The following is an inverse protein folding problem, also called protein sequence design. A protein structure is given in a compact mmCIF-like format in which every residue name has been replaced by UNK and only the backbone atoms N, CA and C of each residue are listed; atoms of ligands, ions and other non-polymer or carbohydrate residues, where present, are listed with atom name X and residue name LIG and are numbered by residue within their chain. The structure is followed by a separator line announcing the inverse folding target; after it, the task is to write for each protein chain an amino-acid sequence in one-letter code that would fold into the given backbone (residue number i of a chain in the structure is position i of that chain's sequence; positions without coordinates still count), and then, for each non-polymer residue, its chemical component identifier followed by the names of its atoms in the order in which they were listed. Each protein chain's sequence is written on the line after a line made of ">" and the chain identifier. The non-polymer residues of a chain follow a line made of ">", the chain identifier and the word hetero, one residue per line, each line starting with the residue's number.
data_IF_813099566665
#
_entry.id   IF_813099566665
#
_cell.length_a   1.000
_cell.length_b   1.000
_cell.length_c   1.000
_cell.angle_alpha   90.00
_cell.angle_beta   90.00
_cell.angle_gamma   90.00
#
_symmetry.space_group_name_H-M   'P 1'
#
loop_
_entity.id
_entity.type
_entity.pdbx_description
1 polymer ?
#
# COMPACT_ATOMS: atom_id res chain seq x y z
N UNK A 1 21.10 -11.22 8.37
CA UNK A 1 21.13 -9.51 8.78
C UNK A 1 22.12 -9.23 9.44
N UNK A 2 22.84 -8.88 9.37
CA UNK A 2 24.04 -8.62 10.36
C UNK A 2 23.48 -7.51 11.36
N UNK A 3 23.79 -7.41 12.67
CA UNK A 3 23.54 -5.75 12.67
C UNK A 3 24.59 -5.01 13.24
N UNK A 4 24.13 -4.03 12.08
CA UNK A 4 24.62 -2.84 11.63
C UNK A 4 24.47 -1.96 13.08
N UNK A 5 25.64 -1.31 13.14
CA UNK A 5 25.41 -0.59 14.39
C UNK A 5 26.06 0.83 14.17
N UNK A 6 24.81 1.60 14.75
CA UNK A 6 24.89 2.80 14.16
C UNK A 6 25.93 4.04 15.76
N UNK A 7 27.10 4.41 15.87
CA UNK A 7 27.03 4.61 16.68
C UNK A 7 27.65 6.39 16.75
N UNK A 8 27.49 7.03 15.49
CA UNK A 8 27.77 8.16 15.58
C UNK A 8 26.85 8.84 14.15
N UNK A 9 26.44 10.04 13.75
CA UNK A 9 25.49 10.94 12.64
C UNK A 9 26.02 10.39 11.57
N UNK A 10 27.14 10.30 11.38
CA UNK A 10 27.89 9.97 10.12
C UNK A 10 27.58 8.41 9.48
N UNK A 11 27.34 7.71 10.48
CA UNK A 11 27.19 6.22 9.93
C UNK A 11 25.57 6.15 9.58
N UNK A 12 24.28 6.94 10.48
CA UNK A 12 23.68 7.27 9.90
C UNK A 12 23.01 7.94 8.31
N UNK A 13 23.89 8.64 8.27
CA UNK A 13 23.98 9.30 6.74
C UNK A 13 24.37 8.12 5.69
N UNK A 14 25.50 7.55 6.51
CA UNK A 14 26.16 7.19 5.11
C UNK A 14 25.06 5.81 5.06
N UNK A 15 24.16 5.13 6.25
CA UNK A 15 23.62 4.00 5.85
C UNK A 15 22.12 4.61 4.96
N UNK A 16 21.63 5.85 5.20
CA UNK A 16 20.44 6.59 4.66
C UNK A 16 20.99 6.60 3.05
N UNK A 17 22.12 6.81 2.75
CA UNK A 17 22.78 7.19 1.26
C UNK A 17 22.62 5.94 0.61
N UNK A 18 22.79 4.80 1.44
CA UNK A 18 23.09 3.58 0.56
C UNK A 18 21.55 2.95 0.62
N UNK A 19 20.73 2.80 1.47
CA UNK A 19 19.64 2.80 1.09
C UNK A 19 18.73 3.50 -0.06
N UNK A 20 19.09 4.89 -0.21
CA UNK A 20 18.70 5.93 -1.11
C UNK A 20 19.13 5.37 -2.49
N UNK A 21 20.19 5.21 -2.32
CA UNK A 21 20.80 4.84 -3.55
C UNK A 21 20.35 3.37 -4.70
N UNK A 22 19.78 2.54 -3.31
CA UNK A 22 19.18 1.12 -4.11
C UNK A 22 17.51 1.40 -3.86
N UNK A 23 17.09 2.11 -2.99
CA UNK A 23 15.32 2.59 -3.74
C UNK A 23 14.74 3.17 -4.91
N UNK A 24 14.32 2.25 -5.98
CA UNK A 24 13.73 2.89 -7.16
C UNK A 24 12.16 3.44 -6.91
N UNK A 25 12.38 5.01 -6.89
CA UNK A 25 10.92 5.36 -6.62
C UNK A 25 9.59 5.02 -7.41
N UNK A 26 9.81 4.61 -8.66
CA UNK A 26 9.03 3.76 -9.85
C UNK A 26 8.33 2.12 -9.68
N UNK A 27 9.20 1.34 -8.71
CA UNK A 27 9.20 0.23 -8.33
C UNK A 27 7.18 0.18 -7.56
N UNK A 28 6.44 -0.57 -8.14
CA UNK A 28 5.07 -0.34 -7.29
C UNK A 28 5.33 -0.80 -6.13
N UNK A 29 4.34 -0.43 -5.21
CA UNK A 29 4.64 -0.82 -3.60
C UNK A 29 3.19 -0.79 -3.13
N UNK A 30 2.56 -2.19 -2.85
CA UNK A 30 0.92 -2.41 -2.21
C UNK A 30 1.23 -2.35 -0.78
N UNK A 31 0.72 -1.29 -0.02
CA UNK A 31 1.05 -0.66 1.07
C UNK A 31 -0.07 -1.40 1.98
N UNK A 32 0.01 -2.59 2.88
CA UNK A 32 -0.90 -3.30 3.30
C UNK A 32 -0.94 -2.71 4.94
N UNK A 33 -2.44 -2.46 5.54
CA UNK A 33 -2.47 -1.99 6.75
C UNK A 33 -2.58 -3.31 7.28
N UNK A 34 -1.38 -3.49 8.54
CA UNK A 34 -1.59 -4.66 9.31
C UNK A 34 -1.68 -4.45 10.73
N UNK A 35 -2.39 -3.61 11.70
CA UNK A 35 -2.82 -3.41 12.61
C UNK A 35 -4.74 -3.47 12.79
N UNK A 36 -5.26 -2.47 12.45
CA UNK A 36 -6.21 -2.15 12.53
C UNK A 36 -7.04 -3.08 11.28
N UNK A 37 -6.61 -2.61 10.41
CA UNK A 37 -7.28 -4.22 9.39
C UNK A 37 -7.01 -5.62 9.09
N UNK A 38 -6.09 -5.92 10.00
CA UNK A 38 -5.68 -7.27 10.61
C UNK A 38 -7.06 -8.12 11.02
N UNK A 39 -7.92 -7.43 12.23
CA UNK A 39 -8.96 -7.84 12.27
C UNK A 39 -10.18 -8.04 11.31
N UNK A 40 -9.87 -7.24 10.38
CA UNK A 40 -10.81 -7.70 9.13
C UNK A 40 -10.04 -8.51 8.24
N UNK A 41 -9.66 -9.58 7.90
CA UNK A 41 -8.44 -10.26 7.21
C UNK A 41 -7.16 -9.67 6.28
N UNK A 42 -7.08 -8.79 6.74
CA UNK A 42 -5.54 -8.26 5.93
C UNK A 42 -4.30 -9.13 5.86
N UNK A 43 -4.20 -10.05 6.85
CA UNK A 43 -3.06 -11.18 7.13
C UNK A 43 -3.30 -12.00 5.63
N UNK A 44 -4.97 -12.48 4.93
CA UNK A 44 -4.88 -13.81 4.27
C UNK A 44 -5.23 -12.62 2.82
N UNK A 45 -5.50 -11.35 3.28
CA UNK A 45 -5.11 -10.41 1.78
C UNK A 45 -3.68 -10.91 1.73
N UNK A 46 -2.57 -10.11 2.52
CA UNK A 46 -1.57 -10.25 2.24
C UNK A 46 -0.28 -11.33 1.79
N UNK A 47 -1.29 -12.51 2.63
CA UNK A 47 -0.78 -13.81 1.88
C UNK A 47 -1.18 -14.23 0.08
N UNK A 48 -2.56 -13.94 0.25
CA UNK A 48 -2.78 -13.94 -1.40
C UNK A 48 -2.07 -12.81 -2.25
N UNK A 49 -1.61 -11.93 -2.05
CA UNK A 49 -0.49 -11.29 -2.64
C UNK A 49 1.04 -11.74 -2.63
N UNK A 50 1.54 -12.18 -2.01
CA UNK A 50 2.59 -12.61 -1.95
C UNK A 50 2.23 -14.23 -3.09
N UNK A 51 1.54 -14.75 -2.77
CA UNK A 51 1.42 -15.95 -3.94
C UNK A 51 0.84 -15.34 -5.38
N UNK A 52 0.32 -14.45 -5.66
CA UNK A 52 -0.64 -13.97 -6.93
C UNK A 52 0.99 -13.63 -7.54
N UNK A 53 1.95 -12.79 -6.74
CA UNK A 53 2.82 -11.99 -7.60
C UNK A 53 3.90 -12.83 -7.53
N UNK A 54 4.16 -14.12 -7.01
CA UNK A 54 4.79 -15.15 -7.53
C UNK A 54 3.98 -16.13 -8.59
N UNK A 55 3.11 -16.31 -8.42
CA UNK A 55 2.20 -16.74 -9.65
C UNK A 55 2.66 -16.12 -11.08
N UNK A 56 2.64 -14.97 -10.92
CA UNK A 56 2.72 -13.60 -12.25
C UNK A 56 4.53 -13.46 -12.35
N UNK A 57 5.39 -14.17 -11.83
CA UNK A 57 6.82 -14.17 -11.34
C UNK A 57 7.12 -12.05 -11.56
N UNK A 58 6.01 -11.46 -10.84
CA UNK A 58 6.26 -10.11 -10.69
C UNK A 58 7.11 -9.67 -9.10
N UNK A 59 7.31 -10.72 -8.63
CA UNK A 59 8.63 -10.30 -7.56
C UNK A 59 9.80 -9.32 -7.68
N UNK A 60 10.14 -9.23 -8.57
CA UNK A 60 11.26 -7.99 -8.83
C UNK A 60 10.68 -6.47 -9.34
N UNK A 61 9.43 -6.58 -9.39
CA UNK A 61 8.62 -5.27 -10.24
C UNK A 61 7.68 -4.67 -8.71
N UNK A 62 6.98 -5.62 -7.86
CA UNK A 62 6.33 -5.72 -6.80
C UNK A 62 6.80 -5.81 -5.83
N UNK A 63 6.51 -5.08 -4.51
CA UNK A 63 6.57 -5.07 -3.16
C UNK A 63 5.03 -4.83 -2.44
N UNK A 64 5.63 -6.45 -1.93
CA UNK A 64 3.93 -5.90 -0.88
C UNK A 64 4.88 -5.67 0.79
N UNK A 65 4.56 -4.43 1.55
CA UNK A 65 4.78 -3.57 2.33
C UNK A 65 4.00 -3.47 3.20
N UNK A 66 3.67 -4.23 3.99
CA UNK A 66 3.26 -4.26 5.81
C UNK A 66 3.36 -2.88 6.18
N UNK A 67 2.73 -2.54 6.40
CA UNK A 67 2.16 -0.88 7.06
C UNK A 67 1.47 -0.64 8.64
N UNK A 68 1.98 0.28 9.40
CA UNK A 68 1.11 0.64 10.39
C UNK A 68 -0.57 1.51 9.77
N UNK A 69 -0.97 1.40 10.59
CA UNK A 69 -2.83 2.23 10.54
C UNK A 69 -2.86 3.29 9.77
N UNK A 70 -3.58 3.34 8.70
CA UNK A 70 -3.88 4.30 7.58
C UNK A 70 -4.88 4.81 8.07
N UNK A 71 -5.51 5.04 9.63
CA UNK A 71 -7.00 5.46 10.26
C UNK A 71 -7.62 5.30 9.92
N UNK A 72 -8.58 4.48 8.55
CA UNK A 72 -9.67 4.67 8.15
C UNK A 72 -10.29 3.48 7.93
N UNK A 73 -10.17 3.19 9.31
CA UNK A 73 -10.48 2.01 10.08
C UNK A 73 -12.38 0.95 9.17
N UNK A 74 -13.08 2.47 9.40
CA UNK A 74 -14.91 2.60 9.54
C UNK A 74 -14.57 2.24 7.46
N UNK A 75 -13.36 1.91 6.55
CA UNK A 75 -13.63 0.93 5.49
C UNK A 75 -12.72 0.01 5.26
N UNK A 76 -12.16 -0.45 6.23
CA UNK A 76 -11.21 -1.60 6.33
C UNK A 76 -11.73 -3.08 5.73
N UNK A 77 -10.79 -3.95 5.18
CA UNK A 77 -9.30 -3.68 4.97
C UNK A 77 -8.88 -2.79 3.85
N UNK A 78 -7.47 -1.86 4.31
CA UNK A 78 -7.45 -0.82 2.80
C UNK A 78 -6.12 -0.97 2.94
N UNK A 79 -5.80 -0.78 1.35
CA UNK A 79 -4.29 -0.82 0.75
C UNK A 79 -4.51 0.54 0.24
N UNK A 80 -2.55 0.69 0.14
CA UNK A 80 -2.52 2.11 -1.03
C UNK A 80 -1.48 1.55 -2.11
N UNK A 81 -1.54 1.78 -3.03
CA UNK A 81 -0.50 0.98 -4.11
C UNK A 81 0.29 2.44 -4.70
N UNK A 82 1.10 2.36 -4.22
CA UNK A 82 2.36 3.58 -4.89
C UNK A 82 2.73 3.17 -6.61
N UNK A 83 3.54 4.20 -7.23
CA UNK A 83 3.63 5.29 -6.71
C UNK A 83 2.35 6.30 -7.38
N UNK A 84 1.14 5.68 -7.26
CA UNK A 84 -0.34 5.91 -8.39
C UNK A 84 -0.50 6.45 -6.91
N UNK A 85 -0.85 6.52 -5.75
CA UNK A 85 -1.69 6.73 -4.57
C UNK A 85 -2.89 6.00 -4.93
N UNK A 86 -2.77 4.95 -5.33
CA UNK A 86 -4.50 4.16 -5.84
C UNK A 86 -4.77 3.63 -3.95
N UNK A 87 -6.17 4.19 -3.86
CA UNK A 87 -6.79 3.67 -2.57
C UNK A 87 -7.64 2.94 -2.58
N UNK A 88 -7.42 1.47 -2.44
CA UNK A 88 -8.72 0.43 -1.97
C UNK A 88 -8.96 0.50 -1.21
N UNK A 89 -10.56 -0.43 -0.65
CA UNK A 89 -11.19 -0.38 0.46
C UNK A 89 -12.26 -1.61 0.46
N UNK A 90 -12.03 -1.92 1.43
CA UNK A 90 -13.18 -2.93 1.53
C UNK A 90 -13.09 -4.63 1.14
N UNK A 91 -11.35 -4.65 0.93
CA UNK A 91 -11.22 -5.60 0.13
C UNK A 91 -11.25 -7.46 0.96
N UNK A 92 -10.93 -8.40 0.16
CA UNK A 92 -11.13 -9.52 0.64
C UNK A 92 -10.27 -10.13 0.18
N UNK A 93 -9.08 -11.53 0.39
CA UNK A 93 -8.39 -12.31 -0.33
C UNK A 93 -8.67 -12.69 -2.05
N UNK A 94 -9.97 -12.75 -2.41
CA UNK A 94 -11.08 -12.95 -3.59
C UNK A 94 -10.66 -11.93 -4.31
N UNK A 95 -10.07 -10.58 -4.05
CA UNK A 95 -10.08 -9.48 -4.66
C UNK A 95 -8.66 -9.54 -5.21
N UNK A 96 -7.96 -10.16 -4.58
CA UNK A 96 -6.44 -9.70 -5.26
C UNK A 96 -5.98 -10.57 -6.70
N UNK A 97 -6.69 -11.21 -7.28
CA UNK A 97 -6.11 -11.64 -8.30
C UNK A 97 -6.73 -10.81 -9.46
N UNK A 98 -8.11 -9.91 -8.90
CA UNK A 98 -8.57 -8.93 -9.82
C UNK A 98 -7.09 -7.44 -9.70
N UNK A 99 -6.90 -7.15 -8.58
CA UNK A 99 -6.04 -6.18 -8.20
C UNK A 99 -4.52 -6.54 -9.07
N UNK A 100 -4.21 -7.78 -9.03
CA UNK A 100 -2.75 -8.14 -9.55
C UNK A 100 -2.95 -7.49 -10.94
N UNK A 101 -3.85 -8.53 -12.06
CA UNK A 101 -4.38 -8.39 -13.39
C UNK A 101 -4.63 -7.34 -13.94
N UNK A 102 -5.50 -6.26 -12.91
CA UNK A 102 -5.91 -5.06 -13.78
C UNK A 102 -4.55 -4.02 -13.06
N UNK A 103 -4.50 -4.03 -12.17
CA UNK A 103 -4.29 -2.73 -11.46
C UNK A 103 -2.40 -2.58 -11.54
N UNK A 104 -1.94 -3.64 -11.48
CA UNK A 104 -0.39 -4.29 -11.35
C UNK A 104 0.34 -4.53 -12.55
N UNK A 105 -0.67 -5.12 -13.35
CA UNK A 105 -0.28 -5.75 -14.75
C UNK A 105 -0.70 -4.29 -15.77
N UNK A 106 -1.91 -4.35 -15.50
CA UNK A 106 -2.51 -3.26 -16.94
C UNK A 106 -2.75 -1.97 -16.71
N UNK A 107 -2.09 -1.49 -15.69
CA UNK A 107 -2.43 -0.09 -14.96
C UNK A 107 -3.67 0.54 -14.91
N UNK A 108 -4.59 -0.17 -14.85
CA UNK A 108 -6.20 -0.30 -15.16
C UNK A 108 -6.85 0.07 -13.55
N UNK A 109 -7.74 0.80 -12.86
CA UNK A 109 -8.25 0.23 -11.51
C UNK A 109 -9.58 -0.44 -11.36
N UNK A 110 -9.79 -1.05 -10.43
CA UNK A 110 -10.87 -1.75 -10.05
C UNK A 110 -11.44 -0.97 -9.31
N UNK A 111 -12.60 -0.58 -10.22
CA UNK A 111 -13.53 0.40 -10.09
C UNK A 111 -14.72 0.15 -8.77
N UNK A 112 -14.74 -0.79 -8.67
CA UNK A 112 -15.81 -1.65 -7.69
C UNK A 112 -15.18 -1.19 -5.80
N UNK A 113 -13.76 -1.06 -6.03
CA UNK A 113 -12.89 -0.99 -4.62
C UNK A 113 -12.73 0.17 -4.20
N UNK A 114 -13.10 1.25 -5.39
CA UNK A 114 -12.50 2.70 -5.04
C UNK A 114 -13.71 2.92 -3.81
N UNK A 115 -12.73 4.09 -2.84
CA UNK A 115 -14.02 4.89 -2.19
C UNK A 115 -14.97 5.72 -2.94
N UNK A 116 -16.28 5.35 -2.62
CA UNK A 116 -17.35 6.23 -2.91
C UNK A 116 -18.10 6.81 -1.75
N UNK A 117 -17.93 8.22 -1.73
CA UNK A 117 -18.29 8.86 -0.92
C UNK A 117 -19.94 8.91 -0.67
N UNK A 118 -20.69 8.56 0.04
CA UNK A 118 -21.94 8.24 0.76
C UNK A 118 -22.75 9.41 0.47
N UNK A 119 -22.09 10.76 0.83
CA UNK A 119 -23.15 11.83 0.61
C UNK A 119 -23.17 12.90 -1.09
N UNK A 120 -22.17 12.38 -1.65
CA UNK A 120 -22.78 12.74 -3.41
C UNK A 120 -22.45 11.58 -4.10
N UNK A 121 -21.93 10.19 -3.90
CA UNK A 121 -21.38 9.36 -4.70
C UNK A 121 -20.45 9.46 -6.13
N UNK A 122 -19.66 10.69 -5.52
CA UNK A 122 -18.43 10.54 -6.35
C UNK A 122 -17.64 9.57 -5.74
N UNK A 123 -16.53 9.15 -6.81
CA UNK A 123 -16.10 8.19 -6.75
C UNK A 123 -14.40 8.54 -6.62
N UNK A 124 -13.78 8.50 -5.91
CA UNK A 124 -12.36 8.90 -5.37
C UNK A 124 -11.24 7.34 -5.73
N UNK A 125 -9.80 7.85 -6.57
CA UNK A 125 -8.82 6.51 -6.91
C UNK A 125 -8.06 7.19 -6.16
N UNK A 126 -7.64 8.22 -5.76
CA UNK A 126 -6.25 8.90 -4.65
C UNK A 126 -6.61 8.69 -2.93
N UNK A 127 -5.83 8.23 -2.71
CA UNK A 127 -5.89 8.25 -1.03
C UNK A 127 -5.68 9.96 -0.58
N UNK A 128 -5.00 10.91 -1.09
CA UNK A 128 -5.01 12.33 -1.12
C UNK A 128 -5.83 12.99 -1.31
N UNK A 129 -6.86 12.33 -2.20
CA UNK A 129 -8.25 13.23 -2.62
C UNK A 129 -9.06 12.68 -1.70
N UNK A 130 -9.24 11.28 -0.84
CA UNK A 130 -10.66 10.84 -0.78
C UNK A 130 -10.88 12.11 0.81
N UNK A 131 -11.91 12.64 0.91
CA UNK A 131 -11.93 13.44 2.02
C UNK A 131 -11.95 13.33 3.52
N UNK A 132 -12.03 12.19 4.15
CA UNK A 132 -11.26 11.73 5.41
C UNK A 132 -9.65 12.03 5.29
N UNK A 133 -8.90 11.77 4.64
CA UNK A 133 -7.53 11.75 4.26
C UNK A 133 -7.19 13.40 4.33
N UNK A 134 -8.13 14.17 2.88
CA UNK A 134 -7.73 15.14 2.14
C UNK A 134 -7.86 16.35 3.47
N UNK A 135 -8.66 16.50 4.11
CA UNK A 135 -9.22 17.88 5.38
C UNK A 135 -8.48 17.21 6.46
N UNK A 136 -7.44 16.23 6.58
CA UNK A 136 -6.60 16.01 7.90
C UNK A 136 -5.33 16.82 7.51
N UNK A 137 -4.76 17.50 8.76
CA UNK A 137 -3.47 17.85 8.50
C UNK A 137 -2.52 16.88 9.27
N UNK A 138 -1.40 16.62 8.61
CA UNK A 138 -0.48 15.14 9.05
C UNK A 138 0.88 15.88 9.70
N UNK A 139 0.64 16.07 10.80
CA UNK A 139 1.64 17.11 11.67
C UNK A 139 3.52 16.50 11.26
N UNK A 140 3.60 15.73 10.81
CA UNK A 140 4.99 14.76 10.66
C UNK A 140 5.22 14.15 9.40
N UNK A 141 5.17 14.52 8.39
CA UNK A 141 5.50 14.48 7.04
C UNK A 141 6.25 16.30 7.10
#
# INVERSE_FOLDING_TARGET
>A
MGEMKLEKIEDLESYRGEILKREDPNKVKVRICMTGCRAYGAGEIREAFLSEIKEKGLEEKVDIISTGCHGFCARAPVIVIDPYDIFYQQLTPDDVPEIVSETLLKGEVVERLLFRDPRDGRVYVKSGEVPFYRDQTKWGL
#
